data_IF_773400718822
#
_entry.id   IF_773400718822
#
_cell.length_a   1.000
_cell.length_b   1.000
_cell.length_c   1.000
_cell.angle_alpha   90.00
_cell.angle_beta   90.00
_cell.angle_gamma   90.00
#
_symmetry.space_group_name_H-M   'P 1'
#
loop_
_entity.id
_entity.type
_entity.pdbx_description
1 polymer ?
#
# COMPACT_ATOMS: atom_id res chain seq x y z
N UNK A 1 -6.18 20.15 -61.61
CA UNK A 1 -5.83 20.70 -60.75
C UNK A 1 -6.85 20.67 -58.93
N UNK A 2 -8.07 20.79 -59.20
CA UNK A 2 -8.97 21.06 -58.07
C UNK A 2 -8.68 19.52 -57.59
N UNK A 3 -8.36 18.09 -57.81
CA UNK A 3 -8.61 17.03 -57.41
C UNK A 3 -6.93 16.85 -55.81
N UNK A 4 -6.34 17.33 -57.20
CA UNK A 4 -4.24 17.84 -55.94
C UNK A 4 -4.88 19.05 -54.67
N UNK A 5 -5.55 19.61 -55.16
CA UNK A 5 -5.54 20.33 -53.67
C UNK A 5 -6.75 19.87 -52.55
N UNK A 6 -7.46 19.11 -53.09
CA UNK A 6 -8.29 18.26 -52.64
C UNK A 6 -7.72 17.17 -51.66
N UNK A 7 -6.72 16.40 -52.17
CA UNK A 7 -5.89 15.42 -51.64
C UNK A 7 -4.91 16.25 -50.80
N UNK A 8 -4.18 17.10 -51.18
CA UNK A 8 -3.28 18.25 -50.06
C UNK A 8 -3.91 18.57 -48.80
N UNK A 9 -5.20 19.03 -49.17
CA UNK A 9 -5.59 19.39 -47.75
C UNK A 9 -6.42 18.33 -46.97
N UNK A 10 -6.63 17.53 -47.26
CA UNK A 10 -7.45 16.12 -46.76
C UNK A 10 -6.08 15.41 -46.02
N UNK A 11 -4.95 15.38 -47.02
CA UNK A 11 -3.73 14.96 -45.99
C UNK A 11 -3.04 15.84 -44.96
N UNK A 12 -2.99 17.47 -44.95
CA UNK A 12 -3.13 17.77 -44.00
C UNK A 12 -3.97 18.27 -42.63
N UNK A 13 -5.06 17.84 -43.20
CA UNK A 13 -6.17 17.71 -42.29
C UNK A 13 -5.72 16.19 -41.23
N UNK A 14 -5.41 15.30 -42.32
CA UNK A 14 -5.48 13.99 -41.51
C UNK A 14 -4.07 14.33 -40.15
N UNK A 15 -3.23 14.81 -40.96
CA UNK A 15 -1.59 15.61 -40.42
C UNK A 15 -1.73 15.74 -39.06
N UNK A 16 -3.16 17.00 -39.10
CA UNK A 16 -3.47 18.13 -38.24
C UNK A 16 -4.08 17.18 -36.88
N UNK A 17 -4.95 16.08 -37.25
CA UNK A 17 -5.60 15.59 -36.53
C UNK A 17 -4.93 13.97 -35.86
N UNK A 18 -4.14 13.58 -36.39
CA UNK A 18 -2.68 12.57 -35.33
C UNK A 18 -1.92 13.38 -34.78
N UNK A 19 -2.01 14.70 -34.47
CA UNK A 19 -1.38 15.36 -33.73
C UNK A 19 -1.94 15.78 -31.86
N UNK A 20 -2.47 14.69 -32.01
CA UNK A 20 -2.90 14.90 -30.66
C UNK A 20 -1.78 14.75 -29.41
N UNK A 21 -1.74 15.88 -28.46
CA UNK A 21 -0.71 15.44 -27.14
C UNK A 21 -1.15 14.71 -26.33
N UNK A 22 -0.59 13.71 -26.16
CA UNK A 22 -0.70 12.59 -25.44
C UNK A 22 -0.13 13.21 -23.68
N UNK A 23 -0.71 12.94 -22.70
CA UNK A 23 -1.09 13.75 -21.41
C UNK A 23 -0.38 12.22 -20.86
N UNK A 24 0.64 11.83 -20.32
CA UNK A 24 0.85 10.99 -18.98
C UNK A 24 0.85 11.14 -17.89
N UNK A 25 -0.10 10.60 -17.36
CA UNK A 25 -0.50 10.64 -15.87
C UNK A 25 0.29 9.91 -14.92
N UNK A 26 1.35 11.21 -14.59
CA UNK A 26 2.43 10.55 -13.62
C UNK A 26 1.55 10.32 -11.86
N UNK A 27 2.30 9.52 -11.32
CA UNK A 27 1.84 8.49 -10.23
C UNK A 27 2.35 10.30 -9.63
N UNK A 28 1.63 10.28 -8.25
CA UNK A 28 1.78 11.24 -7.36
C UNK A 28 2.24 10.64 -6.37
N UNK A 29 3.19 10.67 -5.94
CA UNK A 29 3.75 10.31 -4.60
C UNK A 29 3.52 10.66 -2.90
N UNK A 30 2.72 10.28 -2.27
CA UNK A 30 1.93 11.10 -1.38
C UNK A 30 3.27 11.22 -0.26
N UNK A 31 4.69 10.48 -0.04
CA UNK A 31 5.44 11.20 0.99
C UNK A 31 6.43 12.51 0.62
N UNK A 32 6.56 12.93 -0.69
CA UNK A 32 7.04 13.79 -1.30
C UNK A 32 5.82 14.87 -1.81
N UNK A 33 5.13 14.65 -2.49
CA UNK A 33 3.91 15.84 -3.14
C UNK A 33 3.98 16.50 -2.55
N UNK A 34 3.50 17.56 -3.21
CA UNK A 34 3.35 19.27 -3.08
C UNK A 34 1.65 19.33 -2.57
N UNK A 35 1.18 20.15 -1.89
CA UNK A 35 -0.43 20.32 -1.72
C UNK A 35 -1.20 20.55 -3.65
N UNK A 36 -0.50 21.16 -4.40
CA UNK A 36 -0.93 20.97 -5.78
C UNK A 36 -1.12 20.17 -6.48
N UNK A 37 -0.03 19.28 -6.05
CA UNK A 37 0.08 18.04 -6.21
C UNK A 37 -0.83 17.01 -5.87
N UNK A 38 -0.70 16.95 -4.71
CA UNK A 38 -1.89 15.98 -4.27
C UNK A 38 -3.29 16.49 -4.42
N UNK A 39 -3.44 17.64 -5.11
CA UNK A 39 -5.08 18.28 -5.22
C UNK A 39 -5.35 17.72 -6.45
N UNK A 40 -4.30 17.37 -7.03
CA UNK A 40 -4.49 17.17 -8.80
C UNK A 40 -5.13 15.55 -9.25
N UNK A 41 -4.84 15.13 -7.70
CA UNK A 41 -5.72 13.66 -7.81
C UNK A 41 -7.35 13.41 -7.70
N UNK A 42 -8.48 12.94 -8.17
CA UNK A 42 -9.27 13.06 -8.25
C UNK A 42 -10.25 12.73 -6.87
N UNK A 43 -10.53 13.27 -5.99
CA UNK A 43 -10.92 13.48 -4.90
C UNK A 43 -10.37 13.43 -3.68
N UNK A 44 -9.19 14.00 -3.42
CA UNK A 44 -8.06 14.92 -3.08
C UNK A 44 -8.93 16.37 -3.05
N UNK A 45 -9.40 16.99 -1.78
CA UNK A 45 -9.57 18.48 -1.99
C UNK A 45 -8.56 18.63 -0.71
N UNK A 46 -8.02 20.12 -0.77
CA UNK A 46 -7.26 21.84 0.09
C UNK A 46 -7.39 20.68 1.39
N UNK A 47 -8.45 20.53 1.98
CA UNK A 47 -8.21 19.91 3.75
C UNK A 47 -7.79 18.65 3.39
N UNK A 48 -7.96 17.92 2.76
CA UNK A 48 -7.40 16.69 2.31
C UNK A 48 -5.69 16.75 1.94
N UNK A 49 -5.56 17.66 0.87
CA UNK A 49 -4.11 17.88 1.23
C UNK A 49 -3.14 18.25 1.76
N UNK A 50 -3.80 19.14 3.23
CA UNK A 50 -3.06 19.63 3.66
C UNK A 50 -3.28 18.58 4.90
N UNK A 51 -4.20 17.52 5.47
CA UNK A 51 -4.13 16.65 6.26
C UNK A 51 -2.96 15.64 6.59
N UNK A 52 -2.58 15.24 4.71
CA UNK A 52 -1.32 14.84 4.50
C UNK A 52 0.04 14.95 4.49
N UNK A 53 0.24 16.67 4.12
CA UNK A 53 1.21 17.21 5.00
C UNK A 53 1.31 17.54 6.11
N UNK A 54 0.58 17.55 6.77
CA UNK A 54 0.20 17.89 8.17
C UNK A 54 1.01 16.66 8.81
N UNK A 55 -0.10 15.67 8.40
CA UNK A 55 0.46 13.63 9.04
C UNK A 55 1.52 13.41 8.78
N UNK A 56 2.27 13.48 7.70
CA UNK A 56 3.62 13.30 7.42
C UNK A 56 5.00 14.06 8.02
N UNK A 57 4.25 14.94 8.29
CA UNK A 57 5.33 15.98 9.18
C UNK A 57 5.35 15.70 10.62
N UNK A 58 4.57 15.21 10.92
CA UNK A 58 4.19 14.51 12.40
C UNK A 58 4.30 12.92 12.89
N UNK A 59 4.10 12.53 11.99
CA UNK A 59 4.14 10.46 12.00
C UNK A 59 5.04 10.48 11.37
N UNK A 60 6.17 11.04 10.21
CA UNK A 60 6.45 10.31 9.31
C UNK A 60 6.08 9.72 8.41
N UNK A 61 6.79 9.34 7.18
CA UNK A 61 6.10 9.27 5.55
C UNK A 61 5.25 8.05 6.06
N UNK A 62 4.47 7.70 5.07
CA UNK A 62 3.51 6.75 4.79
C UNK A 62 3.98 5.55 4.33
N UNK A 63 4.06 4.43 5.31
CA UNK A 63 4.09 2.91 4.76
C UNK A 63 3.18 2.30 3.78
N UNK A 64 2.27 2.14 3.99
CA UNK A 64 1.48 1.43 3.50
C UNK A 64 -0.41 2.34 2.83
N UNK A 65 -0.97 1.78 2.55
CA UNK A 65 -2.38 2.34 2.30
C UNK A 65 -3.42 2.11 3.30
N UNK A 66 -3.41 1.06 4.43
CA UNK A 66 -3.77 1.09 5.38
C UNK A 66 -3.39 2.06 6.80
N UNK A 67 -2.12 2.61 6.61
CA UNK A 67 -1.90 3.62 7.31
C UNK A 67 -2.01 4.93 7.25
N UNK A 68 -2.38 5.30 6.18
CA UNK A 68 -2.68 6.26 5.22
C UNK A 68 -4.05 6.43 5.42
N UNK A 69 -5.00 5.38 5.43
CA UNK A 69 -6.61 5.46 5.91
C UNK A 69 -6.64 5.73 7.78
N UNK A 70 -5.69 5.22 8.50
CA UNK A 70 -6.05 5.71 9.77
C UNK A 70 -5.80 6.55 10.02
N UNK A 71 -4.55 7.15 9.64
CA UNK A 71 -3.97 8.67 10.09
C UNK A 71 -4.89 9.93 9.20
N UNK A 72 -5.45 9.66 8.21
CA UNK A 72 -6.01 10.77 7.82
C UNK A 72 -7.70 10.45 7.73
N UNK A 73 -8.44 11.57 8.60
CA UNK A 73 -10.05 11.38 9.06
C UNK A 73 -10.73 11.73 7.59
N UNK A 74 -11.75 10.52 7.04
CA UNK A 74 -12.73 10.28 6.44
C UNK A 74 -11.55 9.89 4.75
N UNK A 75 -10.59 9.21 5.25
CA UNK A 75 -9.79 8.31 3.71
C UNK A 75 -10.32 7.10 4.54
N UNK A 76 -10.91 6.42 3.94
CA UNK A 76 -11.32 4.84 4.93
C UNK A 76 -10.94 3.61 3.48
N UNK A 77 -10.46 3.04 3.71
CA UNK A 77 -10.24 1.84 2.96
C UNK A 77 -10.55 1.70 1.19
N UNK A 78 -12.25 1.79 1.03
CA UNK A 78 -12.16 1.99 -0.48
C UNK A 78 -11.89 3.05 -0.99
N UNK A 79 -12.05 4.30 -0.20
CA UNK A 79 -11.38 5.67 -0.63
C UNK A 79 -10.03 5.97 -1.07
N UNK A 80 -9.19 5.21 -0.15
CA UNK A 80 -7.49 5.15 -0.54
C UNK A 80 -7.47 4.28 -1.68
N UNK A 81 -8.37 3.25 -1.84
CA UNK A 81 -8.21 2.36 -3.05
C UNK A 81 -8.64 2.74 -4.46
N UNK A 82 -9.39 3.95 -4.00
CA UNK A 82 -9.93 4.57 -5.37
C UNK A 82 -8.66 5.79 -5.74
N UNK A 83 -8.19 6.20 -4.46
CA UNK A 83 -7.00 7.54 -4.79
C UNK A 83 -6.01 6.44 -5.25
N UNK A 84 -5.33 5.50 -4.75
CA UNK A 84 -3.77 4.64 -5.70
C UNK A 84 -4.73 4.52 -6.92
N UNK A 85 -5.70 3.89 -7.47
CA UNK A 85 -6.32 3.83 -8.88
C UNK A 85 -6.34 5.28 -9.50
N UNK A 86 -6.54 6.38 -8.95
CA UNK A 86 -6.18 7.37 -9.29
C UNK A 86 -5.35 8.08 -9.55
N UNK A 87 -4.28 7.44 -9.38
CA UNK A 87 -2.51 7.62 -9.38
C UNK A 87 -2.19 8.12 -8.17
N UNK A 88 -2.25 8.09 -7.15
CA UNK A 88 -1.65 8.51 -5.78
C UNK A 88 -0.98 7.16 -5.54
N UNK A 89 0.51 7.46 -5.39
CA UNK A 89 1.78 6.75 -5.04
C UNK A 89 1.97 6.72 -3.66
N UNK A 90 2.28 5.57 -2.97
CA UNK A 90 2.82 5.19 -1.96
C UNK A 90 4.56 5.63 -1.49
N UNK A 91 4.64 4.62 -2.52
CA UNK A 91 6.15 4.16 -3.07
C UNK A 91 6.03 3.02 -2.77
N UNK A 92 7.41 1.87 -2.57
CA UNK A 92 7.18 0.50 -2.60
C UNK A 92 6.92 -0.05 -1.07
N UNK A 93 5.35 -0.45 -1.29
CA UNK A 93 4.66 -0.88 -0.14
C UNK A 93 5.91 -1.28 0.76
N UNK A 94 5.60 -1.07 2.35
CA UNK A 94 6.37 -1.19 3.29
C UNK A 94 5.36 -2.35 3.91
N UNK A 95 4.13 -2.60 3.52
CA UNK A 95 3.24 -3.60 3.82
C UNK A 95 3.39 -5.24 3.53
N UNK A 96 3.78 -6.09 4.57
CA UNK A 96 3.13 -7.62 4.65
C UNK A 96 4.38 -8.11 3.81
N UNK A 97 5.71 -8.35 3.84
CA UNK A 97 6.96 -8.92 3.82
C UNK A 97 8.07 -8.61 5.13
N UNK A 98 7.81 -9.94 6.00
CA UNK A 98 9.05 -9.74 7.12
C UNK A 98 9.46 -9.61 8.36
N UNK A 99 8.03 -8.97 8.98
CA UNK A 99 8.91 -8.88 10.65
C UNK A 99 8.03 -9.87 11.63
N UNK A 100 6.78 -10.48 11.21
CA UNK A 100 6.19 -11.13 11.96
C UNK A 100 6.49 -12.68 11.75
N UNK A 101 6.66 -13.08 10.92
CA UNK A 101 6.54 -14.16 10.34
C UNK A 101 7.51 -14.91 10.16
N UNK A 102 9.10 -14.39 10.72
CA UNK A 102 10.43 -15.15 10.29
C UNK A 102 11.07 -15.56 11.93
N UNK A 103 10.59 -14.58 13.18
CA UNK A 103 11.27 -15.26 14.47
C UNK A 103 10.24 -15.69 15.12
N UNK A 104 8.88 -15.20 14.83
CA UNK A 104 8.14 -16.10 16.13
C UNK A 104 7.04 -16.63 15.73
N UNK A 105 7.40 -17.04 14.23
CA UNK A 105 7.12 -18.53 14.16
C UNK A 105 7.44 -19.77 14.11
N UNK A 106 9.02 -19.47 13.76
CA UNK A 106 9.87 -20.21 14.10
C UNK A 106 10.50 -20.69 15.69
N UNK A 107 9.90 -19.51 16.46
CA UNK A 107 10.35 -19.65 18.19
C UNK A 107 8.82 -20.62 18.61
N UNK A 108 7.88 -20.07 17.68
CA UNK A 108 6.73 -20.90 18.39
C UNK A 108 6.58 -22.43 18.02
N UNK A 109 7.28 -22.73 16.48
CA UNK A 109 7.36 -23.99 16.40
C UNK A 109 8.61 -25.00 17.13
N UNK A 110 9.51 -24.31 17.81
CA UNK A 110 10.49 -24.78 18.16
C UNK A 110 10.03 -25.50 19.33
N UNK A 111 9.27 -24.01 20.54
CA UNK A 111 8.52 -24.47 21.42
C UNK A 111 7.97 -25.55 21.75
N UNK A 112 6.93 -25.61 20.02
CA UNK A 112 5.96 -26.72 20.45
C UNK A 112 6.74 -28.26 20.55
N UNK A 113 7.95 -27.81 19.59
CA UNK A 113 8.50 -29.29 19.75
C UNK A 113 9.33 -29.54 20.91
N UNK A 114 9.80 -28.63 21.73
CA UNK A 114 10.10 -29.11 23.16
C UNK A 114 8.65 -29.98 24.13
N UNK A 115 7.89 -29.07 24.02
CA UNK A 115 6.39 -29.67 24.49
C UNK A 115 6.16 -31.14 24.24
N UNK A 116 6.59 -31.85 23.14
CA UNK A 116 6.29 -33.48 22.67
C UNK A 116 6.76 -34.23 23.22
N UNK A 117 7.90 -34.32 24.34
CA UNK A 117 8.40 -35.50 24.88
C UNK A 117 8.12 -36.27 25.59
N UNK A 118 7.81 -36.87 25.62
CA UNK A 118 7.33 -38.12 26.70
C UNK A 118 6.62 -38.24 27.56
N UNK A 119 5.93 -38.47 28.29
CA UNK A 119 5.55 -38.96 29.88
C UNK A 119 6.06 -40.30 29.78
N UNK A 120 6.83 -40.71 30.70
CA UNK A 120 7.86 -41.69 30.85
C UNK A 120 6.93 -43.05 31.36
N UNK A 121 6.58 -43.85 30.80
CA UNK A 121 5.49 -45.45 30.93
C UNK A 121 6.45 -45.79 32.16
N UNK A 122 4.85 -45.77 32.61
CA UNK A 122 4.76 -46.66 34.13
C UNK A 122 5.76 -47.69 34.23
N UNK A 123 6.60 -47.80 35.30
CA UNK A 123 7.48 -49.21 36.26
C UNK A 123 7.33 -48.80 37.72
N UNK A 124 7.34 -49.16 38.69
CA UNK A 124 7.40 -49.84 40.37
C UNK A 124 6.89 -49.03 41.17
N UNK A 125 6.01 -48.92 41.71
CA UNK A 125 5.14 -48.68 42.58
C UNK A 125 5.97 -48.84 44.56
N UNK A 126 5.73 -48.52 45.35
CA UNK A 126 4.23 -47.63 46.16
C UNK A 126 5.24 -46.92 46.99
N UNK A 127 4.57 -45.73 46.93
CA UNK A 127 4.95 -44.63 48.52
C UNK A 127 3.52 -44.67 49.45
N UNK A 128 3.69 -45.57 50.15
CA UNK A 128 3.00 -46.16 51.41
C UNK A 128 3.67 -44.70 52.59
N UNK A 129 2.86 -43.63 52.81
CA UNK A 129 3.05 -43.10 53.98
C UNK A 129 2.56 -43.33 55.09
N UNK A 130 3.82 -43.69 55.78
CA UNK A 130 3.62 -44.10 57.54
C UNK A 130 3.48 -43.00 58.09
N UNK A 131 2.31 -42.98 58.62
CA UNK A 131 2.06 -41.46 60.07
C UNK A 131 2.08 -42.11 60.96
N UNK A 132 2.99 -41.49 61.74
CA UNK A 132 4.09 -41.80 63.14
C UNK A 132 2.75 -41.01 64.29
#
# INVERSE_FOLDING_TARGET
MFAFYKSLVTSLLLLLLFFQPFVIAQAVNINTATSTELQSIKGIGEKTAQRIIDERARGGDFESAEDLSIRIKGLGKKRTEKLIEAGLDIGPEQSKQNIGSSVVAKEVAAVKQRFKYAAPSSSSGPYLLKVN
#
